data_IF_374399258599
#
_entry.id   IF_374399258599
#
_cell.length_a   1.000
_cell.length_b   1.000
_cell.length_c   1.000
_cell.angle_alpha   90.00
_cell.angle_beta   90.00
_cell.angle_gamma   90.00
#
_symmetry.space_group_name_H-M   'P 1'
#
loop_
_entity.id
_entity.type
_entity.pdbx_description
1 polymer ?
#
# COMPACT_ATOMS: atom_id res chain seq x y z
N UNK A 1 6.51 -13.19 17.33
CA UNK A 1 4.85 -12.74 17.27
C UNK A 1 4.71 -13.10 18.68
N UNK A 2 4.56 -14.51 19.39
CA UNK A 2 3.84 -14.79 20.52
C UNK A 2 4.75 -13.92 21.69
N UNK A 3 5.80 -13.42 21.44
CA UNK A 3 5.66 -12.81 22.77
C UNK A 3 5.52 -11.17 22.97
N UNK A 4 5.44 -10.61 21.45
CA UNK A 4 4.74 -9.61 21.16
C UNK A 4 3.19 -9.51 21.87
N UNK A 5 2.62 -10.36 21.00
CA UNK A 5 1.08 -11.25 21.67
C UNK A 5 0.72 -10.94 22.78
N UNK A 6 1.75 -11.60 23.66
CA UNK A 6 1.56 -11.93 25.08
C UNK A 6 1.85 -10.74 26.33
N UNK A 7 2.44 -9.58 25.35
CA UNK A 7 2.61 -8.51 26.25
C UNK A 7 1.81 -7.37 25.61
N UNK A 8 0.82 -7.45 25.04
CA UNK A 8 0.20 -6.46 24.22
C UNK A 8 -1.29 -6.45 24.09
N UNK A 9 -2.30 -5.81 24.41
CA UNK A 9 -4.29 -5.84 24.13
C UNK A 9 -4.77 -5.40 22.97
N UNK A 10 -3.19 -4.68 22.58
CA UNK A 10 -3.60 -4.17 20.83
C UNK A 10 -3.67 -5.23 19.81
N UNK A 11 -4.69 -4.90 18.74
CA UNK A 11 -4.84 -5.84 17.90
C UNK A 11 -2.90 -5.56 16.80
N UNK A 12 -2.84 -6.85 15.89
CA UNK A 12 -1.47 -6.66 15.53
C UNK A 12 -1.60 -6.93 14.35
N UNK A 13 -1.05 -6.05 13.14
CA UNK A 13 -1.30 -6.46 11.40
C UNK A 13 0.15 -6.77 10.99
N UNK A 14 -0.01 -7.96 10.96
CA UNK A 14 2.03 -8.54 10.65
C UNK A 14 2.02 -7.83 8.97
N UNK A 15 3.38 -7.25 8.91
CA UNK A 15 4.09 -6.96 7.79
C UNK A 15 4.66 -7.48 7.43
N UNK A 16 4.30 -8.02 5.88
CA UNK A 16 5.46 -9.00 5.08
C UNK A 16 5.83 -8.28 4.15
N UNK A 17 7.56 -7.63 4.17
CA UNK A 17 8.17 -7.11 2.95
C UNK A 17 9.01 -7.71 2.65
N UNK A 18 9.05 -9.02 1.62
CA UNK A 18 10.23 -9.74 1.52
C UNK A 18 11.45 -8.91 0.70
N UNK A 19 10.81 -7.79 0.14
CA UNK A 19 12.09 -7.17 -0.92
C UNK A 19 12.71 -6.51 0.11
N UNK A 20 12.79 -5.95 1.31
CA UNK A 20 13.08 -5.36 2.59
C UNK A 20 13.58 -6.50 3.57
N UNK A 21 13.07 -7.21 4.10
CA UNK A 21 12.97 -8.18 4.82
C UNK A 21 13.95 -9.71 4.75
N UNK A 22 14.60 -9.39 3.59
CA UNK A 22 14.66 -11.00 2.68
C UNK A 22 13.54 -12.60 2.95
N UNK A 23 12.88 -12.20 4.21
CA UNK A 23 12.01 -13.23 4.19
C UNK A 23 10.79 -13.43 4.08
N UNK A 24 9.98 -14.38 3.12
CA UNK A 24 8.60 -14.53 3.13
C UNK A 24 8.28 -15.12 3.81
N UNK A 25 6.89 -14.76 4.47
CA UNK A 25 6.01 -15.56 5.68
C UNK A 25 5.04 -16.59 4.61
N UNK A 26 5.24 -17.42 4.43
CA UNK A 26 4.20 -17.97 3.80
C UNK A 26 2.98 -17.96 4.33
N UNK A 27 1.51 -18.52 3.87
CA UNK A 27 0.29 -18.51 4.52
C UNK A 27 -0.01 -19.27 5.80
N UNK A 28 0.79 -20.90 5.78
CA UNK A 28 0.87 -21.55 6.57
C UNK A 28 1.44 -20.94 7.49
N UNK A 29 2.22 -20.14 7.89
CA UNK A 29 2.86 -19.30 9.04
C UNK A 29 2.02 -18.49 9.77
N UNK A 30 1.51 -17.59 8.82
CA UNK A 30 0.44 -16.32 8.77
C UNK A 30 -0.78 -17.53 9.87
N UNK A 31 -0.99 -18.68 8.82
CA UNK A 31 -2.28 -19.41 10.04
C UNK A 31 -2.28 -19.72 11.58
N UNK A 32 -0.99 -20.21 11.38
CA UNK A 32 -0.27 -20.51 12.76
C UNK A 32 -0.32 -18.92 13.85
N UNK A 33 0.05 -18.10 13.14
CA UNK A 33 0.06 -16.75 13.61
C UNK A 33 -1.48 -16.16 14.48
N UNK A 34 -2.31 -16.19 13.24
CA UNK A 34 -3.92 -16.15 13.64
C UNK A 34 -4.52 -16.57 15.04
N UNK A 35 -3.67 -17.84 14.92
CA UNK A 35 -4.25 -18.71 16.65
C UNK A 35 -4.00 -17.72 17.55
N UNK A 36 -2.95 -16.71 17.39
CA UNK A 36 -2.89 -16.00 18.98
C UNK A 36 -4.03 -14.90 18.97
N UNK A 37 -4.41 -14.65 19.71
CA UNK A 37 -5.52 -13.70 20.16
C UNK A 37 -5.37 -12.33 19.49
N UNK A 38 -4.56 -11.83 19.76
CA UNK A 38 -4.35 -10.22 18.78
C UNK A 38 -3.56 -10.01 17.58
N UNK A 39 -3.33 -11.37 16.74
CA UNK A 39 -3.16 -11.58 15.35
C UNK A 39 -4.59 -10.98 14.38
N UNK A 40 -4.48 -9.98 13.95
CA UNK A 40 -5.57 -9.22 13.30
C UNK A 40 -5.31 -9.56 11.76
N UNK A 41 -4.68 -9.75 10.95
CA UNK A 41 -4.33 -9.44 9.42
C UNK A 41 -3.17 -9.40 9.24
N UNK A 42 -2.73 -9.21 8.20
CA UNK A 42 -1.80 -8.50 7.54
C UNK A 42 -2.12 -7.88 6.54
N UNK A 43 -0.75 -6.82 6.50
CA UNK A 43 0.29 -5.99 5.03
C UNK A 43 0.56 -6.61 4.91
N UNK A 44 0.38 -6.92 3.42
CA UNK A 44 1.43 -8.14 2.21
C UNK A 44 1.53 -6.89 1.44
N UNK A 45 3.08 -6.90 1.30
CA UNK A 45 4.13 -6.02 -0.20
C UNK A 45 4.30 -7.05 -0.93
N UNK A 46 4.26 -8.64 -1.12
CA UNK A 46 4.75 -9.29 -2.46
C UNK A 46 4.71 -8.67 -3.81
N UNK A 47 3.23 -8.09 -3.73
CA UNK A 47 2.86 -7.76 -4.90
C UNK A 47 1.84 -9.02 -5.67
N UNK A 48 1.60 -10.18 -4.98
CA UNK A 48 1.20 -11.72 -5.60
C UNK A 48 -0.26 -11.50 -5.12
N UNK A 49 -1.62 -11.34 -6.26
CA UNK A 49 -2.53 -11.58 -5.71
C UNK A 49 -2.88 -13.19 -5.56
N UNK A 50 -2.39 -13.86 -5.35
CA UNK A 50 -2.56 -15.75 -5.47
C UNK A 50 -2.66 -15.62 -3.95
N UNK A 51 -1.53 -14.92 -3.16
CA UNK A 51 -1.88 -14.81 -2.19
C UNK A 51 -2.87 -14.40 -1.17
N UNK A 52 -3.43 -13.51 -1.72
CA UNK A 52 -4.92 -12.89 -1.32
C UNK A 52 -6.06 -14.11 -1.01
N UNK A 53 -5.80 -14.78 -2.39
CA UNK A 53 -6.84 -15.93 -2.42
C UNK A 53 -6.53 -16.78 -1.48
N UNK A 54 -5.37 -17.38 -1.30
CA UNK A 54 -4.97 -18.43 -0.62
C UNK A 54 -5.67 -18.08 0.62
N UNK A 55 -4.67 -17.25 1.17
CA UNK A 55 -4.97 -16.51 2.52
C UNK A 55 -7.11 -16.56 2.74
N UNK A 56 -7.09 -15.68 2.09
CA UNK A 56 -8.38 -15.92 2.12
C UNK A 56 -9.18 -17.35 2.35
N UNK A 57 -8.82 -17.92 1.17
CA UNK A 57 -9.72 -19.43 1.69
C UNK A 57 -8.97 -20.18 2.85
N UNK A 58 -7.91 -19.75 3.27
CA UNK A 58 -7.09 -20.31 4.44
C UNK A 58 -8.00 -20.32 5.98
N UNK A 59 -8.02 -18.93 5.76
CA UNK A 59 -8.35 -18.19 7.41
C UNK A 59 -9.30 -17.72 7.39
N UNK A 60 -9.93 -17.20 6.25
CA UNK A 60 -11.68 -17.22 5.75
C UNK A 60 -11.01 -15.61 5.71
N UNK A 61 -12.76 -15.18 6.06
CA UNK A 61 -12.45 -13.45 5.89
C UNK A 61 -12.98 -12.12 6.73
N UNK A 62 -12.55 -12.84 8.45
CA UNK A 62 -12.48 -12.02 9.37
C UNK A 62 -10.95 -11.92 9.51
N UNK A 63 -9.79 -12.24 9.00
CA UNK A 63 -8.72 -12.08 8.55
C UNK A 63 -8.46 -10.84 8.02
N UNK A 64 -7.75 -9.82 8.32
CA UNK A 64 -8.09 -8.64 7.56
C UNK A 64 -6.63 -8.48 6.53
N UNK A 65 -6.70 -8.58 5.48
CA UNK A 65 -5.77 -8.84 4.54
C UNK A 65 -5.90 -6.96 4.31
N UNK A 66 -4.46 -6.72 3.97
CA UNK A 66 -4.11 -5.16 3.60
C UNK A 66 -3.15 -5.33 2.54
N UNK A 67 -3.11 -4.93 1.23
CA UNK A 67 -2.29 -4.63 0.87
C UNK A 67 -0.96 -3.23 0.82
N UNK A 68 0.30 -3.30 0.75
CA UNK A 68 1.54 -2.62 0.59
C UNK A 68 1.79 -2.08 -0.83
N UNK A 69 0.90 -2.76 -1.85
CA UNK A 69 1.67 -2.05 -3.17
C UNK A 69 0.16 -1.33 -4.06
N UNK A 70 0.56 0.13 -3.99
CA UNK A 70 -1.09 1.04 -4.83
C UNK A 70 -1.19 0.70 -6.06
N UNK A 71 0.09 -0.27 -6.92
CA UNK A 71 -0.71 -0.12 -8.00
C UNK A 71 -1.72 -1.37 -8.33
N UNK A 72 -1.64 -2.32 -7.53
CA UNK A 72 -2.26 -3.56 -7.29
C UNK A 72 -3.72 -3.19 -6.91
N UNK A 73 -4.01 -2.20 -5.82
CA UNK A 73 -5.27 -1.64 -4.96
C UNK A 73 -6.47 -2.10 -5.30
N UNK A 74 -7.05 -2.18 -7.07
CA UNK A 74 -8.16 -1.92 -7.80
C UNK A 74 -8.61 -3.41 -7.47
N UNK A 75 -7.82 -4.15 -8.46
CA UNK A 75 -7.64 -5.94 -8.49
C UNK A 75 -7.59 -6.68 -6.85
N UNK A 76 -7.09 -6.08 -6.01
CA UNK A 76 -6.91 -6.36 -4.16
C UNK A 76 -7.94 -6.55 -3.68
N UNK A 77 -8.67 -4.98 -4.11
CA UNK A 77 -10.19 -4.68 -3.07
C UNK A 77 -11.26 -5.61 -4.04
N UNK A 78 -11.20 -5.84 -5.05
CA UNK A 78 -12.16 -6.80 -6.42
C UNK A 78 -11.89 -8.15 -6.01
N UNK A 79 -10.64 -8.70 -5.15
CA UNK A 79 -10.68 -10.01 -4.76
C UNK A 79 -10.83 -10.13 -3.05
N UNK A 80 -11.65 -9.44 -2.51
CA UNK A 80 -12.07 -9.27 -1.08
C UNK A 80 -10.74 -9.27 -0.20
N UNK A 81 -9.89 -8.29 -0.68
CA UNK A 81 -9.16 -7.54 0.35
C UNK A 81 -9.88 -6.41 0.74
N UNK A 82 -9.11 -5.96 1.67
CA UNK A 82 -10.37 -4.94 2.42
C UNK A 82 -9.40 -3.08 2.95
N UNK A 83 -8.39 -2.88 1.71
CA UNK A 83 -8.06 -1.87 1.85
C UNK A 83 -6.20 -1.44 1.69
N UNK A 84 -5.70 -0.82 1.35
CA UNK A 84 -4.45 -0.24 1.62
C UNK A 84 -3.23 0.32 2.51
N UNK A 85 -2.55 0.03 2.91
CA UNK A 85 -1.40 0.91 3.17
C UNK A 85 -0.69 1.81 2.17
N UNK A 86 -0.88 2.87 2.05
CA UNK A 86 -0.54 3.72 0.56
C UNK A 86 0.73 4.40 0.86
N UNK A 87 1.43 4.42 0.15
CA UNK A 87 2.68 5.44 -0.10
C UNK A 87 1.96 6.91 -0.87
N UNK A 88 1.09 6.59 -2.14
CA UNK A 88 0.60 8.01 -2.41
C UNK A 88 -0.36 7.99 -2.14
N UNK A 89 -1.43 7.96 -0.60
CA UNK A 89 -2.13 8.84 0.28
C UNK A 89 -1.30 9.62 0.93
N UNK A 90 -0.09 9.96 0.76
CA UNK A 90 0.94 10.66 1.49
C UNK A 90 1.05 12.41 0.76
N UNK A 91 0.48 11.55 -0.53
CA UNK A 91 0.42 12.84 -1.83
C UNK A 91 -0.90 13.39 -2.49
N UNK A 92 -1.46 12.31 -2.39
CA UNK A 92 -3.23 12.31 -2.83
C UNK A 92 -3.66 12.18 -1.94
N UNK A 93 -4.03 11.93 -0.80
CA UNK A 93 -4.87 11.56 0.48
C UNK A 93 -6.26 11.67 -0.04
N UNK A 94 -6.94 12.22 -0.53
CA UNK A 94 -8.38 12.93 -1.55
C UNK A 94 -8.40 11.05 -1.97
N UNK A 95 -7.82 11.74 -3.48
CA UNK A 95 -8.00 10.59 -4.45
C UNK A 95 -7.81 9.25 -4.07
N UNK A 96 -6.71 8.93 -3.11
CA UNK A 96 -6.98 7.60 -2.37
C UNK A 96 -7.66 7.02 -1.83
N UNK A 97 -8.34 7.79 -0.83
CA UNK A 97 -9.61 7.96 0.01
C UNK A 97 -10.88 7.49 -0.83
N UNK A 98 -10.93 8.43 -1.90
CA UNK A 98 -12.23 8.09 -2.34
C UNK A 98 -11.95 6.97 -3.42
N UNK A 99 -10.52 6.83 -4.14
CA UNK A 99 -10.45 5.53 -4.17
C UNK A 99 -10.72 3.85 -3.36
N UNK A 100 -10.51 4.13 -2.15
CA UNK A 100 -11.07 2.95 -1.49
C UNK A 100 -12.47 2.82 -0.91
N UNK A 101 -13.02 3.80 -1.30
CA UNK A 101 -14.41 4.04 -1.15
C UNK A 101 -15.33 3.50 -2.15
N UNK A 102 -14.67 3.72 -3.57
CA UNK A 102 -15.35 3.25 -4.66
C UNK A 102 -15.20 1.88 -5.06
N UNK A 103 -14.11 1.70 -5.23
CA UNK A 103 -13.52 0.00 -5.35
C UNK A 103 -14.37 -1.18 -4.68
N UNK A 104 -14.44 -0.56 -3.28
CA UNK A 104 -15.15 -1.61 -2.55
C UNK A 104 -16.58 -1.33 -2.79
N UNK A 105 -17.75 -0.82 -3.93
CA UNK A 105 -18.84 -0.28 -3.51
C UNK A 105 -19.65 -1.77 -4.92
N UNK A 106 -20.86 -1.29 -4.56
CA UNK A 106 -21.53 -2.46 -5.59
C UNK A 106 -22.24 -1.79 -6.44
N UNK A 107 -22.04 -0.52 -6.65
CA UNK A 107 -22.76 0.31 -7.45
C UNK A 107 -21.51 0.48 -8.90
N UNK A 108 -21.45 0.04 -10.17
CA UNK A 108 -21.22 0.46 -11.50
C UNK A 108 -20.61 1.64 -11.53
N UNK A 109 -21.28 2.83 -11.38
CA UNK A 109 -20.62 4.20 -11.86
C UNK A 109 -20.01 4.53 -10.60
N UNK A 110 -20.11 4.11 -9.32
CA UNK A 110 -18.87 3.91 -8.37
C UNK A 110 -17.32 3.01 -8.76
N UNK A 111 -17.81 2.13 -9.33
CA UNK A 111 -16.74 1.10 -9.91
C UNK A 111 -16.02 1.58 -11.04
N UNK A 112 -16.94 2.31 -12.36
CA UNK A 112 -16.04 3.19 -13.03
C UNK A 112 -15.35 4.59 -12.27
N UNK A 113 -15.70 5.25 -11.70
CA UNK A 113 -15.25 5.90 -11.03
C UNK A 113 -13.88 5.75 -10.00
N UNK A 114 -13.77 4.50 -9.60
CA UNK A 114 -12.82 3.84 -8.96
C UNK A 114 -11.61 3.72 -9.98
N UNK A 115 -12.15 3.06 -11.09
CA UNK A 115 -11.10 2.71 -12.32
C UNK A 115 -10.93 3.84 -12.87
N UNK A 116 -11.47 4.89 -13.41
CA UNK A 116 -10.93 6.09 -13.54
C UNK A 116 -9.72 7.00 -12.55
N UNK A 117 -10.32 6.81 -11.24
CA UNK A 117 -9.00 7.40 -10.29
C UNK A 117 -7.78 6.75 -9.88
N UNK A 118 -8.27 5.22 -10.46
CA UNK A 118 -6.67 4.19 -10.17
C UNK A 118 -6.05 4.74 -11.54
N UNK A 119 -6.42 4.39 -12.82
CA UNK A 119 -5.78 5.12 -13.72
C UNK A 119 -4.92 6.86 -13.91
N UNK A 120 -5.65 7.63 -13.03
CA UNK A 120 -5.21 8.83 -13.28
C UNK A 120 -3.99 8.53 -11.99
N UNK A 121 -4.24 7.44 -10.77
CA UNK A 121 -2.75 7.67 -10.06
C UNK A 121 -2.18 6.48 -9.94
N UNK A 122 -2.41 5.34 -11.21
CA UNK A 122 -0.70 4.31 -11.83
C UNK A 122 0.62 5.20 -12.37
N UNK A 123 0.56 6.65 -13.02
CA UNK A 123 1.96 7.49 -13.09
C UNK A 123 2.50 7.67 -11.84
N UNK A 124 1.50 7.97 -11.17
CA UNK A 124 2.40 8.41 -9.62
C UNK A 124 2.50 7.79 -9.17
N UNK A 125 1.91 6.36 -8.91
CA UNK A 125 2.36 4.90 -8.22
C UNK A 125 4.01 4.89 -8.18
N UNK A 126 4.01 4.42 -9.81
CA UNK A 126 5.12 4.24 -10.62
C UNK A 126 6.13 5.12 -9.91
N UNK A 127 6.25 6.06 -10.45
CA UNK A 127 7.33 7.58 -10.27
C UNK A 127 7.67 7.47 -8.41
N UNK A 128 6.81 7.38 -7.76
CA UNK A 128 6.94 7.01 -5.99
C UNK A 128 8.00 6.08 -5.87
N UNK A 129 8.26 4.81 -6.64
CA UNK A 129 9.32 3.71 -6.39
C UNK A 129 10.47 3.63 -7.58
N UNK A 130 10.33 4.96 -8.15
CA UNK A 130 11.48 4.45 -9.09
C UNK A 130 12.99 4.63 -8.70
N UNK A 131 13.37 5.12 -7.33
CA UNK A 131 14.05 5.02 -6.25
C UNK A 131 13.79 4.49 -5.16
N UNK A 132 14.60 4.37 -4.00
CA UNK A 132 14.02 4.13 -2.54
C UNK A 132 13.42 4.72 -2.27
N UNK A 133 11.94 4.56 -2.21
CA UNK A 133 11.04 4.73 -0.67
C UNK A 133 11.53 5.15 0.75
N UNK A 134 11.84 6.37 1.14
CA UNK A 134 10.98 7.71 1.08
C UNK A 134 11.46 8.76 0.42
N UNK A 135 12.14 8.42 -0.16
CA UNK A 135 12.57 9.87 -1.03
C UNK A 135 11.85 10.54 -2.28
N UNK A 136 11.86 9.66 -3.18
CA UNK A 136 10.46 10.50 -4.28
C UNK A 136 9.43 10.81 -3.63
N UNK A 137 8.52 10.09 -2.18
CA UNK A 137 7.31 10.45 -2.19
C UNK A 137 7.59 11.85 -1.00
N UNK A 138 8.86 12.31 -0.31
CA UNK A 138 9.28 13.23 0.13
C UNK A 138 9.39 14.18 -0.70
N UNK A 139 9.99 13.97 -2.06
CA UNK A 139 10.41 14.86 -3.05
C UNK A 139 9.00 15.37 -3.36
N UNK A 140 7.83 14.93 -4.08
CA UNK A 140 6.36 14.58 -4.33
C UNK A 140 5.74 16.13 -3.24
N UNK A 141 5.84 15.55 -1.99
CA UNK A 141 5.54 15.86 -0.99
C UNK A 141 6.32 17.91 -0.70
N UNK A 142 7.81 17.68 -0.91
CA UNK A 142 8.46 19.03 -0.99
C UNK A 142 7.45 19.91 -2.21
N UNK A 143 6.98 19.30 -3.17
CA UNK A 143 6.19 20.34 -4.45
C UNK A 143 5.24 20.43 -4.01
N UNK A 144 4.12 20.02 -3.29
CA UNK A 144 3.07 20.35 -2.46
C UNK A 144 3.43 21.60 -1.42
N UNK A 145 4.44 21.70 -1.13
CA UNK A 145 4.67 22.65 0.62
C UNK A 145 4.54 22.03 0.92
N UNK A 146 4.25 20.65 1.50
CA UNK A 146 3.78 19.94 2.72
C UNK A 146 5.13 19.69 3.52
N UNK A 147 6.85 19.02 3.24
CA UNK A 147 7.80 19.11 4.22
C UNK A 147 8.71 19.65 3.21
N UNK A 148 10.08 18.90 3.70
CA UNK A 148 11.61 19.49 3.31
C UNK A 148 11.45 17.58 2.50
N UNK A 149 12.54 17.84 1.43
CA UNK A 149 12.79 16.62 0.66
C UNK A 149 14.25 15.80 1.04
N UNK A 150 14.70 16.19 2.72
CA UNK A 150 15.32 15.35 3.34
C UNK A 150 15.32 14.21 3.99
N UNK A 151 16.35 13.39 3.72
CA UNK A 151 16.25 12.14 4.08
C UNK A 151 17.42 11.85 4.89
N UNK A 152 17.23 10.77 6.21
CA UNK A 152 18.31 10.53 6.63
C UNK A 152 19.03 9.31 5.95
N UNK A 153 20.34 9.40 6.48
CA UNK A 153 21.32 8.47 5.64
C UNK A 153 20.67 6.45 6.34
N UNK A 154 21.01 5.62 5.46
CA UNK A 154 21.68 5.74 4.01
C UNK A 154 20.74 5.91 3.16
N UNK A 155 19.69 6.76 2.85
CA UNK A 155 18.86 7.09 1.96
C UNK A 155 19.80 8.72 1.74
N UNK A 156 19.90 8.92 0.03
CA UNK A 156 20.21 9.98 -0.26
C UNK A 156 19.39 10.79 -1.21
N UNK A 157 18.99 12.34 -1.44
CA UNK A 157 18.25 12.66 -2.12
C UNK A 157 17.97 12.85 -3.89
N UNK A 158 16.69 12.16 -4.50
CA UNK A 158 16.74 11.45 -5.29
C UNK A 158 17.83 12.13 -6.68
N UNK A 159 17.53 11.29 -7.76
CA UNK A 159 18.61 11.98 -9.50
C UNK A 159 17.68 13.03 -10.09
N UNK A 160 18.24 14.03 -10.78
CA UNK A 160 17.28 15.05 -11.60
C UNK A 160 16.49 14.49 -12.47
N UNK A 161 16.38 13.34 -13.22
CA UNK A 161 16.01 12.64 -13.76
C UNK A 161 14.09 11.62 -13.15
N UNK A 162 15.11 11.52 -12.00
CA UNK A 162 13.55 11.20 -10.86
C UNK A 162 12.93 11.69 -10.68
N UNK A 163 13.40 13.80 -10.79
CA UNK A 163 12.63 14.22 -9.89
C UNK A 163 11.48 15.20 -11.59
N UNK A 164 11.82 14.97 -12.35
CA UNK A 164 11.28 15.41 -13.42
C UNK A 164 9.86 14.38 -13.64
N UNK A 165 10.40 12.79 -13.53
CA UNK A 165 9.16 12.22 -13.61
C UNK A 165 8.17 11.99 -12.61
N UNK A 166 8.94 12.49 -11.44
CA UNK A 166 8.02 12.44 -10.08
C UNK A 166 6.87 14.23 -10.49
N UNK A 167 7.03 14.81 -10.90
CA UNK A 167 7.04 16.44 -11.26
C UNK A 167 5.76 16.35 -12.66
N UNK A 168 6.40 14.99 -13.49
CA UNK A 168 5.36 14.52 -14.67
C UNK A 168 3.95 13.92 -14.11
N UNK A 169 3.98 12.85 -13.08
CA UNK A 169 3.36 11.99 -12.51
C UNK A 169 2.34 13.51 -11.56
N UNK A 170 2.78 14.20 -11.12
CA UNK A 170 1.93 15.03 -10.14
C UNK A 170 1.09 16.11 -11.32
N UNK A 171 1.79 16.32 -12.51
CA UNK A 171 1.12 17.12 -13.36
C UNK A 171 -0.01 16.32 -13.76
N UNK A 172 0.19 15.23 -14.55
CA UNK A 172 -0.47 14.35 -14.62
C UNK A 172 -1.88 13.62 -13.90
N UNK A 173 -1.53 13.54 -12.36
CA UNK A 173 -2.48 13.32 -11.63
C UNK A 173 -3.13 14.94 -11.11
N UNK A 174 -3.14 16.18 -11.63
CA UNK A 174 -3.78 16.99 -11.50
C UNK A 174 -3.56 17.54 -9.92
N UNK A 175 -2.38 17.50 -9.22
CA UNK A 175 -2.04 17.44 -7.85
C UNK A 175 -1.02 18.96 -7.66
N UNK A 176 -0.61 19.82 -9.19
CA UNK A 176 0.38 20.29 -9.59
C UNK A 176 -0.30 21.22 -10.51
#
# INVERSE_FOLDING_TARGET
>A
YKSINDNTSLPIIIYNIPSRCVIDMSVDTMARLYELKNIAGVKDATGDLNRLDQTLKKLGPDFIQLTGEDGLAFEFNKRGGVGIISVTANIAPKLCSDFQKFSKSNSDNEIKEAERIDALLQPLHKALFIESNPAPAKYAAKLLGLCSDDVRLPLVKIQESTKEKVKEALLSAKLL
#
